data_IF_991392621529
#
_entry.id   IF_991392621529
#
_cell.length_a   1.000
_cell.length_b   1.000
_cell.length_c   1.000
_cell.angle_alpha   90.00
_cell.angle_beta   90.00
_cell.angle_gamma   90.00
#
_symmetry.space_group_name_H-M   'P 1'
#
loop_
_entity.id
_entity.type
_entity.pdbx_description
1 polymer ?
#
# COMPACT_ATOMS: atom_id res chain seq x y z
N UNK A 1 -8.09 -3.67 41.53
CA UNK A 1 -9.02 -4.15 41.13
C UNK A 1 -9.22 -3.56 39.90
N UNK A 2 -10.18 -4.19 39.01
CA UNK A 2 -10.68 -3.83 37.40
C UNK A 2 -11.64 -2.63 37.76
N UNK A 3 -11.76 -1.81 36.68
CA UNK A 3 -12.16 -0.26 36.53
C UNK A 3 -13.66 -1.23 35.64
N UNK A 4 -14.44 -0.86 36.63
CA UNK A 4 -15.65 -1.66 36.15
C UNK A 4 -16.48 -0.09 35.59
N UNK A 5 -17.42 -0.70 34.72
CA UNK A 5 -18.44 0.29 34.28
C UNK A 5 -19.76 -0.60 33.96
N UNK A 6 -21.05 0.35 33.72
CA UNK A 6 -22.20 -0.22 33.17
C UNK A 6 -22.48 0.37 31.91
N UNK A 7 -23.23 -0.39 30.91
CA UNK A 7 -23.52 0.03 29.40
C UNK A 7 -25.15 0.83 29.84
N UNK A 8 -24.81 2.11 29.84
CA UNK A 8 -26.15 2.83 29.42
C UNK A 8 -26.85 2.73 28.69
N UNK A 9 -26.09 3.38 27.18
CA UNK A 9 -26.70 3.65 25.82
C UNK A 9 -26.02 2.55 24.42
N UNK A 10 -26.76 2.21 23.59
CA UNK A 10 -25.85 1.68 22.47
C UNK A 10 -26.75 2.36 21.17
N UNK A 11 -26.23 3.04 20.08
CA UNK A 11 -26.57 3.78 19.22
C UNK A 11 -25.51 2.86 18.12
N UNK A 12 -25.99 1.76 17.57
CA UNK A 12 -24.93 1.20 16.44
C UNK A 12 -23.69 0.93 16.41
N UNK A 13 -22.91 1.04 16.42
CA UNK A 13 -21.39 0.58 16.71
C UNK A 13 -21.02 1.81 17.80
N UNK A 14 -21.41 2.72 18.54
CA UNK A 14 -21.14 3.26 19.74
C UNK A 14 -22.00 2.69 21.07
N UNK A 15 -21.17 3.41 21.70
CA UNK A 15 -21.62 2.50 23.20
C UNK A 15 -21.57 3.39 24.01
N UNK A 16 -22.54 4.33 25.18
CA UNK A 16 -22.21 5.09 26.55
C UNK A 16 -22.13 4.04 27.28
N UNK A 17 -21.22 4.08 27.97
CA UNK A 17 -20.79 3.42 29.38
C UNK A 17 -20.36 4.48 30.80
N UNK A 18 -20.98 3.91 31.59
CA UNK A 18 -21.00 5.08 33.08
C UNK A 18 -19.65 4.24 33.96
N UNK A 19 -19.04 5.24 34.62
CA UNK A 19 -18.34 4.51 35.39
C UNK A 19 -18.57 5.32 36.77
N UNK A 20 -18.26 4.81 37.72
CA UNK A 20 -18.31 5.32 39.30
C UNK A 20 -17.18 5.81 39.97
N UNK A 21 -16.05 4.94 39.45
CA UNK A 21 -14.77 5.64 39.94
C UNK A 21 -13.99 6.44 39.22
N UNK A 22 -13.29 6.19 38.33
CA UNK A 22 -12.73 6.49 38.12
C UNK A 22 -12.99 6.50 36.03
N UNK A 23 -12.97 7.39 35.54
CA UNK A 23 -12.95 7.55 33.75
C UNK A 23 -11.84 6.48 33.22
N UNK A 24 -11.68 5.77 32.41
CA UNK A 24 -11.28 5.09 31.22
C UNK A 24 -10.54 6.45 30.54
N UNK A 25 -8.94 6.23 30.31
CA UNK A 25 -8.44 6.82 29.17
C UNK A 25 -9.11 6.84 27.98
N UNK A 26 -8.91 7.86 26.94
CA UNK A 26 -9.14 7.99 25.53
C UNK A 26 -7.86 7.09 24.75
N UNK A 27 -8.82 6.16 24.15
CA UNK A 27 -8.54 4.91 23.22
C UNK A 27 -8.36 3.87 24.68
N UNK A 28 -8.38 3.74 25.67
CA UNK A 28 -8.45 2.50 26.47
C UNK A 28 -9.74 1.48 25.79
N UNK A 29 -9.45 0.35 25.48
CA UNK A 29 -9.81 -0.86 25.40
C UNK A 29 -11.07 -1.15 26.39
N UNK A 30 -12.39 -1.01 25.95
CA UNK A 30 -13.33 -1.71 26.93
C UNK A 30 -13.47 -2.91 26.34
N UNK A 31 -13.71 -3.99 27.51
CA UNK A 31 -14.53 -5.19 27.20
C UNK A 31 -16.18 -5.60 27.92
N UNK A 32 -16.66 -5.99 26.73
CA UNK A 32 -18.25 -6.37 27.39
C UNK A 32 -18.45 -7.52 26.93
N UNK A 33 -19.17 -8.50 27.81
CA UNK A 33 -19.79 -9.86 27.50
C UNK A 33 -21.33 -9.68 27.06
N UNK A 34 -22.01 -9.94 25.91
CA UNK A 34 -23.18 -10.35 25.82
C UNK A 34 -23.54 -11.83 26.53
N UNK A 35 -25.20 -11.71 26.65
CA UNK A 35 -25.59 -13.16 27.88
C UNK A 35 -25.39 -14.24 26.92
N UNK A 36 -24.91 -14.49 25.82
CA UNK A 36 -24.00 -15.77 24.85
C UNK A 36 -22.87 -15.94 25.76
N UNK A 37 -22.19 -14.97 26.11
CA UNK A 37 -20.31 -14.87 26.79
C UNK A 37 -19.61 -14.82 25.73
N UNK A 38 -20.19 -13.79 24.66
CA UNK A 38 -19.50 -13.31 23.50
C UNK A 38 -18.76 -12.18 23.73
N UNK A 39 -17.34 -12.31 24.10
CA UNK A 39 -17.05 -11.05 23.93
C UNK A 39 -16.56 -9.79 22.70
N UNK A 40 -17.59 -8.66 23.42
CA UNK A 40 -17.45 -6.69 22.51
C UNK A 40 -16.17 -6.55 22.86
N UNK A 41 -15.07 -5.80 22.16
CA UNK A 41 -14.57 -4.55 22.50
C UNK A 41 -14.71 -3.49 22.14
N UNK A 42 -14.75 -2.13 22.70
CA UNK A 42 -14.74 -0.90 22.57
C UNK A 42 -13.44 -0.13 22.40
N UNK A 43 -13.40 0.79 21.92
CA UNK A 43 -12.05 1.84 22.49
C UNK A 43 -13.25 3.71 22.16
N UNK A 44 -12.37 3.85 23.63
CA UNK A 44 -13.25 5.03 24.06
C UNK A 44 -12.35 6.02 23.25
N UNK A 45 -13.41 6.79 23.35
CA UNK A 45 -12.93 8.56 21.82
C UNK A 45 -13.47 9.55 22.69
N UNK A 46 -14.37 9.27 23.58
CA UNK A 46 -14.56 10.56 24.73
C UNK A 46 -15.35 10.39 25.68
N UNK A 47 -14.97 11.20 26.22
CA UNK A 47 -15.78 11.78 27.85
C UNK A 47 -17.43 12.68 27.89
N UNK A 48 -18.03 12.28 28.00
CA UNK A 48 -19.61 12.80 27.47
C UNK A 48 -19.88 13.55 28.67
N UNK A 49 -19.08 13.78 29.97
CA UNK A 49 -19.86 14.55 31.29
C UNK A 49 -20.67 13.24 31.85
N UNK A 50 -21.25 13.36 32.97
CA UNK A 50 -21.79 12.60 34.34
C UNK A 50 -21.20 11.03 34.63
N UNK A 51 -20.14 11.16 34.43
CA UNK A 51 -19.25 9.93 34.31
C UNK A 51 -19.54 8.86 33.16
N UNK A 52 -19.81 9.34 32.58
CA UNK A 52 -20.06 8.75 30.42
C UNK A 52 -18.87 8.61 29.70
N UNK A 53 -18.26 7.98 29.58
CA UNK A 53 -17.33 7.69 27.67
C UNK A 53 -18.11 7.01 26.59
N UNK A 54 -17.94 7.46 25.82
CA UNK A 54 -18.11 6.81 24.79
C UNK A 54 -17.27 6.22 23.74
N UNK A 55 -17.69 5.17 23.21
CA UNK A 55 -16.72 4.14 23.05
C UNK A 55 -17.59 3.70 21.58
N UNK A 56 -16.24 3.71 20.88
CA UNK A 56 -16.70 2.80 19.46
C UNK A 56 -16.30 1.26 19.61
N UNK A 57 -17.08 0.29 19.25
CA UNK A 57 -16.76 -0.81 18.95
C UNK A 57 -16.47 -1.34 17.72
N UNK A 58 -15.74 -2.47 17.94
CA UNK A 58 -14.56 -3.42 17.16
C UNK A 58 -15.25 -4.54 16.47
N UNK A 59 -16.20 -4.88 17.11
CA UNK A 59 -17.37 -5.81 16.29
C UNK A 59 -18.80 -5.57 16.49
N UNK A 60 -19.65 -6.40 15.68
CA UNK A 60 -21.07 -6.04 15.99
C UNK A 60 -21.59 -6.06 17.45
N UNK A 61 -22.75 -4.92 17.97
CA UNK A 61 -22.80 -4.71 18.91
C UNK A 61 -24.39 -5.55 19.44
N UNK A 62 -25.20 -6.47 18.41
CA UNK A 62 -25.83 -7.17 18.15
C UNK A 62 -26.03 -7.61 19.66
N UNK A 63 -26.82 -8.48 20.28
CA UNK A 63 -26.81 -9.11 21.55
C UNK A 63 -26.45 -8.28 22.77
N UNK A 64 -26.28 -6.51 22.72
CA UNK A 64 -25.75 -5.85 24.11
C UNK A 64 -27.21 -5.34 24.47
N UNK A 65 -27.11 -5.35 25.57
CA UNK A 65 -28.41 -4.31 26.46
C UNK A 65 -27.69 -3.44 27.48
N UNK A 66 -28.87 -2.39 28.01
CA UNK A 66 -28.36 -1.65 28.93
C UNK A 66 -28.15 -2.30 30.12
N UNK A 67 -26.87 -1.90 31.05
CA UNK A 67 -27.09 -2.50 31.94
C UNK A 67 -26.16 -3.65 32.30
N UNK A 68 -24.64 -4.18 31.24
CA UNK A 68 -24.29 -5.05 31.34
C UNK A 68 -23.11 -4.16 31.73
N UNK A 69 -22.33 -4.98 32.39
CA UNK A 69 -20.91 -4.80 32.90
C UNK A 69 -20.22 -4.46 31.85
N UNK A 70 -19.01 -3.42 31.32
CA UNK A 70 -17.89 -2.87 31.12
C UNK A 70 -17.03 -2.97 31.96
N UNK A 71 -16.20 -3.84 31.59
CA UNK A 71 -14.64 -3.49 31.98
C UNK A 71 -13.59 -3.10 31.36
N UNK A 72 -13.00 -1.73 31.98
CA UNK A 72 -11.59 -0.61 31.14
C UNK A 72 -10.47 -1.90 31.83
N UNK A 73 -9.99 -2.60 30.33
CA UNK A 73 -8.50 -2.79 30.30
C UNK A 73 -7.56 -2.54 31.44
N UNK A 74 -7.75 -0.72 31.44
CA UNK A 74 -6.66 0.33 31.66
C UNK A 74 -5.36 0.61 30.63
N UNK A 75 -5.43 0.08 29.64
CA UNK A 75 -4.63 0.11 28.03
C UNK A 75 -5.58 0.00 26.84
N UNK A 76 -4.56 0.91 25.67
CA UNK A 76 -5.00 0.84 24.28
C UNK A 76 -5.50 -0.79 24.02
N UNK A 77 -5.98 -0.87 22.56
CA UNK A 77 -6.01 -2.33 22.26
C UNK A 77 -4.42 -2.63 21.67
N UNK A 78 -4.42 -4.25 22.43
CA UNK A 78 -3.20 -4.69 22.21
C UNK A 78 -3.20 -5.81 21.43
N UNK A 79 -2.10 -5.66 20.29
CA UNK A 79 -1.99 -7.15 19.13
C UNK A 79 -0.66 -7.49 18.91
N UNK A 80 -0.75 -8.65 18.42
CA UNK A 80 0.39 -9.86 18.61
C UNK A 80 1.12 -9.22 17.66
N UNK A 81 2.08 -9.10 17.71
CA UNK A 81 3.55 -8.91 17.06
C UNK A 81 4.29 -10.14 16.73
N UNK A 82 5.64 -9.82 16.30
CA UNK A 82 6.58 -10.48 15.80
C UNK A 82 6.53 -11.83 14.70
N UNK A 83 7.29 -12.94 14.61
CA UNK A 83 7.70 -14.00 13.98
C UNK A 83 6.17 -14.96 13.82
N UNK A 84 5.66 -14.58 15.18
CA UNK A 84 4.39 -15.50 14.79
C UNK A 84 3.42 -15.36 14.16
N UNK A 85 3.12 -13.88 13.74
CA UNK A 85 1.89 -13.22 12.50
C UNK A 85 2.40 -13.80 11.09
N UNK A 86 3.76 -13.67 10.82
CA UNK A 86 3.85 -14.51 9.29
C UNK A 86 3.11 -15.46 9.05
N UNK A 87 2.53 -15.41 7.69
CA UNK A 87 1.83 -16.58 7.27
C UNK A 87 0.61 -16.19 8.00
N UNK A 88 -0.18 -15.51 8.54
CA UNK A 88 -0.97 -15.70 9.16
C UNK A 88 -2.22 -14.34 8.83
N UNK A 89 -3.23 -14.68 9.07
CA UNK A 89 -4.30 -13.61 8.77
C UNK A 89 -5.18 -13.33 10.10
N UNK A 90 -4.74 -11.77 10.52
CA UNK A 90 -5.79 -11.00 11.66
C UNK A 90 -6.82 -10.21 11.08
N UNK A 91 -7.79 -10.29 12.28
CA UNK A 91 -8.40 -9.27 12.48
C UNK A 91 -8.02 -8.05 13.00
N UNK A 92 -8.58 -6.87 13.28
CA UNK A 92 -7.99 -5.56 13.89
C UNK A 92 -8.12 -5.50 15.20
N UNK A 93 -8.54 -6.92 16.18
CA UNK A 93 -8.14 -7.25 17.49
C UNK A 93 -6.65 -8.20 17.07
N UNK A 94 -6.11 -7.87 16.33
CA UNK A 94 -5.30 -9.10 16.50
C UNK A 94 -5.31 -10.90 16.75
N UNK A 95 -6.57 -10.96 16.33
CA UNK A 95 -6.99 -12.35 16.45
C UNK A 95 -7.29 -12.91 15.47
N UNK A 96 -6.53 -14.58 15.16
CA UNK A 96 -6.29 -15.08 14.38
C UNK A 96 -7.65 -15.38 13.50
N UNK A 97 -7.77 -15.69 12.32
CA UNK A 97 -9.05 -15.27 11.07
C UNK A 97 -8.98 -16.73 10.42
N UNK A 98 -8.07 -17.38 10.32
CA UNK A 98 -7.27 -18.57 9.03
C UNK A 98 -7.67 -19.64 9.56
N UNK A 99 -8.12 -19.99 10.55
CA UNK A 99 -8.39 -21.68 11.09
C UNK A 99 -6.70 -22.27 11.61
N UNK A 100 -5.92 -21.41 12.25
CA UNK A 100 -4.09 -21.93 12.52
C UNK A 100 -4.81 -21.86 14.16
N UNK A 101 -3.59 -22.50 14.36
CA UNK A 101 -3.20 -22.65 15.37
C UNK A 101 -3.23 -21.18 16.34
N UNK A 102 -3.23 -20.74 17.85
CA UNK A 102 -3.34 -19.87 18.67
C UNK A 102 -2.03 -19.02 18.41
N UNK A 103 -2.22 -17.66 18.51
CA UNK A 103 -1.28 -16.80 18.71
C UNK A 103 -0.70 -17.14 20.46
N UNK A 104 0.21 -17.20 20.94
CA UNK A 104 0.64 -16.77 22.33
C UNK A 104 0.26 -15.34 22.51
N UNK A 105 0.21 -15.01 23.68
CA UNK A 105 0.32 -13.41 24.15
C UNK A 105 1.33 -12.78 24.70
N UNK A 106 2.47 -13.48 24.58
CA UNK A 106 3.74 -13.20 25.56
C UNK A 106 4.50 -12.21 24.49
N UNK A 107 4.26 -12.07 23.08
CA UNK A 107 4.81 -10.32 22.54
C UNK A 107 3.30 -9.37 21.81
N UNK A 108 2.64 -9.11 22.83
CA UNK A 108 1.65 -7.88 22.24
C UNK A 108 2.61 -6.21 22.39
N UNK A 109 1.89 -6.03 21.42
CA UNK A 109 1.76 -4.29 21.77
C UNK A 109 0.75 -3.09 21.36
N UNK A 110 0.82 -1.93 21.45
CA UNK A 110 0.04 -1.40 20.91
C UNK A 110 -0.76 -0.39 20.12
N UNK A 111 -1.92 -0.99 19.13
CA UNK A 111 -1.81 0.15 18.22
C UNK A 111 -2.10 1.70 18.14
N UNK A 112 -1.92 1.83 19.22
CA UNK A 112 -1.44 3.87 19.62
C UNK A 112 0.08 3.63 20.24
N UNK A 113 0.48 4.16 19.27
CA UNK A 113 1.95 4.38 19.10
C UNK A 113 1.92 6.02 18.53
N UNK A 114 3.11 6.79 19.34
CA UNK A 114 3.57 8.01 18.08
C UNK A 114 4.50 7.45 17.56
N UNK A 115 4.65 8.72 16.52
CA UNK A 115 5.75 8.80 15.43
C UNK A 115 6.99 8.85 16.15
N UNK A 116 8.00 7.91 15.26
CA UNK A 116 9.22 8.05 15.79
C UNK A 116 10.06 9.71 16.16
N UNK A 117 10.42 9.53 16.95
CA UNK A 117 10.94 11.39 17.21
C UNK A 117 11.70 11.13 16.00
N UNK A 118 12.41 12.88 15.96
CA UNK A 118 13.23 13.51 15.17
C UNK A 118 14.64 12.75 15.38
N UNK A 119 15.30 12.61 16.58
CA UNK A 119 16.40 11.44 16.87
C UNK A 119 15.98 10.08 16.22
N UNK A 120 15.24 9.80 16.48
CA UNK A 120 14.91 8.22 16.01
C UNK A 120 14.74 7.98 14.45
N UNK A 121 14.58 9.02 13.63
CA UNK A 121 13.97 9.03 12.04
C UNK A 121 15.82 8.84 11.55
N UNK A 122 15.79 8.02 10.35
CA UNK A 122 16.97 7.82 9.51
C UNK A 122 16.74 9.09 8.63
N UNK A 123 18.26 9.59 8.43
CA UNK A 123 18.74 10.66 7.60
C UNK A 123 18.91 10.43 5.89
N UNK A 124 19.25 9.03 5.46
CA UNK A 124 19.88 8.39 4.72
C UNK A 124 18.25 8.52 3.38
N UNK A 125 18.53 9.45 2.06
CA UNK A 125 17.86 9.34 1.24
C UNK A 125 18.30 8.05 0.18
N UNK A 126 17.42 7.00 0.61
CA UNK A 126 18.23 5.23 -0.53
C UNK A 126 16.75 5.40 -0.98
N UNK A 127 17.05 4.67 -2.29
CA UNK A 127 15.76 3.99 -2.98
C UNK A 127 16.13 2.66 -2.68
N UNK A 128 14.95 1.98 -2.69
CA UNK A 128 14.18 0.82 -2.39
C UNK A 128 14.33 0.40 -3.29
N UNK A 129 15.42 -0.40 -4.10
CA UNK A 129 14.84 -1.23 -5.68
C UNK A 129 14.41 -2.27 -5.49
N UNK A 130 13.61 -1.77 -6.38
CA UNK A 130 12.26 -3.02 -6.52
C UNK A 130 12.59 -4.15 -7.79
N UNK A 131 13.99 -4.11 -8.39
CA UNK A 131 14.01 -5.04 -9.79
C UNK A 131 12.58 -4.79 -10.74
N UNK A 132 11.97 -3.98 -10.54
CA UNK A 132 10.83 -3.77 -12.20
C UNK A 132 11.27 -2.13 -12.64
N UNK A 133 11.82 -2.68 -13.93
CA UNK A 133 11.98 -1.66 -14.78
C UNK A 133 11.26 -0.12 -14.15
N UNK A 134 10.29 -0.33 -14.92
CA UNK A 134 9.36 0.78 -14.80
C UNK A 134 9.56 1.91 -13.66
N UNK A 135 9.24 1.27 -12.73
CA UNK A 135 9.12 1.91 -10.98
C UNK A 135 10.38 2.53 -10.84
N UNK A 136 11.59 1.83 -10.80
CA UNK A 136 13.17 2.02 -10.59
C UNK A 136 13.32 3.29 -11.11
N UNK A 137 13.21 2.97 -12.54
CA UNK A 137 13.75 4.21 -13.52
C UNK A 137 12.93 5.15 -13.33
N UNK A 138 11.65 5.21 -13.29
CA UNK A 138 10.41 6.63 -13.31
C UNK A 138 10.27 7.11 -12.34
N UNK A 139 10.06 6.54 -11.37
CA UNK A 139 9.07 6.41 -10.13
C UNK A 139 9.51 5.71 -8.95
N UNK A 140 11.17 5.71 -8.76
CA UNK A 140 11.91 5.06 -7.81
C UNK A 140 11.12 5.05 -6.60
N UNK A 141 11.06 4.38 -5.66
CA UNK A 141 10.77 4.24 -4.33
C UNK A 141 12.00 4.96 -3.19
N UNK A 142 11.35 5.32 -2.62
CA UNK A 142 12.03 6.19 -1.23
C UNK A 142 12.16 4.74 -0.03
N UNK A 143 13.03 4.54 -0.18
CA UNK A 143 13.44 3.42 1.31
C UNK A 143 12.84 4.35 2.51
N UNK A 144 11.55 3.67 3.12
CA UNK A 144 10.90 4.39 4.39
C UNK A 144 10.09 5.23 3.49
N UNK A 145 9.71 5.77 2.59
CA UNK A 145 8.45 6.62 1.81
C UNK A 145 7.69 5.51 1.73
N UNK A 146 6.58 7.12 1.26
CA UNK A 146 4.82 6.77 1.19
C UNK A 146 4.52 6.56 -0.45
N UNK A 147 4.19 5.53 -0.83
CA UNK A 147 3.96 5.17 -2.61
C UNK A 147 2.28 5.17 -2.69
N UNK A 148 1.67 5.72 -3.31
CA UNK A 148 0.33 6.14 -3.43
C UNK A 148 0.65 5.00 -5.14
N UNK A 149 -0.53 4.09 -4.55
CA UNK A 149 -0.43 3.18 -5.98
C UNK A 149 -2.19 3.02 -6.77
N UNK A 150 -2.15 3.99 -7.86
CA UNK A 150 -3.40 4.52 -8.16
C UNK A 150 -3.88 3.33 -9.52
N UNK A 151 -4.95 3.18 -10.04
CA UNK A 151 -5.56 1.92 -10.86
C UNK A 151 -6.71 1.08 -10.64
N UNK A 152 -7.43 0.94 -12.04
CA UNK A 152 -8.65 1.01 -11.87
C UNK A 152 -8.82 -0.80 -11.67
N UNK A 153 -10.11 -1.67 -11.92
CA UNK A 153 -10.02 -3.44 -11.91
C UNK A 153 -9.29 -3.40 -13.06
N UNK A 154 -8.37 -4.62 -13.26
CA UNK A 154 -8.08 -5.79 -13.90
C UNK A 154 -7.05 -4.82 -14.55
N UNK A 155 -6.03 -4.31 -14.09
CA UNK A 155 -4.61 -3.54 -14.77
C UNK A 155 -3.27 -4.35 -13.75
N UNK A 156 -3.44 -5.69 -12.94
CA UNK A 156 -2.60 -5.84 -12.29
C UNK A 156 -2.41 -5.26 -11.00
N UNK A 157 -3.06 -5.14 -10.51
CA UNK A 157 -2.99 -4.52 -9.02
C UNK A 157 -1.99 -5.11 -8.04
N UNK A 158 -3.26 -6.64 -8.12
CA UNK A 158 -2.64 -7.53 -7.16
C UNK A 158 -1.33 -8.08 -7.52
N UNK A 159 -1.37 -8.63 -8.40
CA UNK A 159 0.15 -9.12 -9.13
C UNK A 159 1.48 -7.91 -9.11
N UNK A 160 0.82 -6.92 -9.03
CA UNK A 160 2.23 -6.15 -8.87
C UNK A 160 2.41 -5.70 -7.68
N UNK A 161 1.70 -5.88 -6.66
CA UNK A 161 2.22 -6.02 -4.74
C UNK A 161 2.24 -7.27 -4.55
N UNK A 162 1.94 -8.56 -5.46
CA UNK A 162 2.72 -9.32 -5.06
C UNK A 162 4.16 -9.52 -5.70
N UNK A 163 4.62 -9.37 -6.39
CA UNK A 163 5.88 -9.07 -6.98
C UNK A 163 6.85 -8.53 -6.45
N UNK A 164 6.12 -7.02 -5.92
CA UNK A 164 6.84 -6.00 -4.82
C UNK A 164 7.19 -7.04 -3.46
N UNK A 165 6.47 -8.00 -2.94
CA UNK A 165 6.76 -8.66 -1.64
C UNK A 165 7.81 -9.71 -2.29
N UNK A 166 7.83 -10.47 -2.70
CA UNK A 166 8.81 -11.51 -3.55
C UNK A 166 10.12 -10.91 -3.68
N UNK A 167 10.19 -9.67 -4.34
CA UNK A 167 11.21 -8.84 -4.98
C UNK A 167 11.82 -8.36 -3.69
N UNK A 168 11.23 -8.29 -2.59
CA UNK A 168 12.01 -7.41 -1.23
C UNK A 168 12.16 -8.63 -1.18
N UNK A 169 11.05 -9.74 -0.27
CA UNK A 169 12.16 -10.81 0.40
C UNK A 169 13.15 -11.82 -0.73
N UNK A 170 13.36 -11.53 -1.21
CA UNK A 170 14.42 -12.69 -2.03
C UNK A 170 15.27 -11.52 -2.13
N UNK A 171 15.74 -9.79 -2.72
CA UNK A 171 16.40 -8.86 -2.78
C UNK A 171 17.77 -8.82 -1.71
N UNK A 172 16.33 -8.03 -0.68
CA UNK A 172 16.62 -7.53 0.29
C UNK A 172 16.21 -8.24 2.57
N UNK A 173 15.69 -9.29 1.67
CA UNK A 173 15.55 -10.55 3.06
C UNK A 173 14.50 -9.74 4.28
N UNK A 174 13.83 -8.81 3.21
CA UNK A 174 12.58 -7.99 4.17
C UNK A 174 11.29 -9.04 4.20
N UNK A 175 10.83 -7.99 5.18
CA UNK A 175 9.13 -8.84 5.49
C UNK A 175 8.33 -7.97 5.01
N UNK A 176 7.00 -8.23 5.19
CA UNK A 176 5.99 -6.94 4.89
C UNK A 176 4.86 -7.87 5.42
N UNK A 177 3.94 -6.68 5.51
CA UNK A 177 2.64 -6.48 6.05
C UNK A 177 1.51 -6.24 5.21
N UNK A 178 0.31 -6.45 5.21
CA UNK A 178 -0.84 -6.13 3.98
C UNK A 178 -2.09 -5.80 5.59
N UNK A 179 -2.91 -4.95 5.13
CA UNK A 179 -3.89 -4.06 5.68
C UNK A 179 -4.65 -4.21 4.58
N UNK A 180 -5.79 -4.99 4.77
CA UNK A 180 -7.27 -4.81 3.86
C UNK A 180 -8.21 -3.63 4.59
N UNK A 181 -7.93 -2.77 4.48
CA UNK A 181 -9.20 -1.61 4.42
C UNK A 181 -9.90 -1.26 4.11
N UNK A 182 -11.43 -2.17 4.34
CA UNK A 182 -13.18 -2.08 3.59
C UNK A 182 -12.96 -2.77 2.79
N UNK A 183 -12.00 -3.73 2.06
CA UNK A 183 -12.07 -4.41 0.91
C UNK A 183 -13.30 -5.65 1.20
N UNK A 184 -13.42 -6.11 -0.16
CA UNK A 184 -14.50 -7.43 0.08
C UNK A 184 -13.57 -8.57 0.47
N UNK A 185 -14.56 -9.17 1.20
CA UNK A 185 -13.58 -10.30 1.87
C UNK A 185 -13.62 -11.72 0.88
N UNK A 186 -14.05 -11.83 -0.12
CA UNK A 186 -13.97 -12.32 -1.45
C UNK A 186 -12.35 -12.30 -1.79
N UNK A 187 -12.39 -11.04 -2.15
CA UNK A 187 -11.14 -10.41 -3.10
C UNK A 187 -9.75 -10.69 -1.57
N UNK A 188 -9.91 -10.53 -0.47
CA UNK A 188 -9.02 -10.53 0.83
C UNK A 188 -8.55 -12.36 0.55
N UNK A 189 -9.35 -13.35 0.85
CA UNK A 189 -9.03 -14.61 0.27
C UNK A 189 -8.70 -14.58 -1.29
N UNK A 190 -8.84 -14.50 -1.97
CA UNK A 190 -8.73 -14.42 -3.43
C UNK A 190 -6.80 -14.35 -3.12
N UNK A 191 -6.54 -13.19 -2.80
CA UNK A 191 -5.52 -12.54 -2.40
C UNK A 191 -4.44 -13.62 -1.37
N UNK A 192 -4.68 -14.13 -0.56
CA UNK A 192 -4.56 -14.99 0.21
C UNK A 192 -3.96 -15.94 -0.28
N UNK A 193 -5.10 -16.86 -1.16
CA UNK A 193 -4.75 -18.10 -1.99
C UNK A 193 -3.59 -17.57 -2.98
N UNK A 194 -3.55 -16.67 -3.78
CA UNK A 194 -2.59 -16.77 -4.73
C UNK A 194 -1.20 -16.29 -4.03
N UNK A 195 -0.74 -15.83 -2.70
CA UNK A 195 0.08 -15.34 -2.04
C UNK A 195 0.64 -16.93 -1.62
N UNK A 196 -0.12 -17.84 -1.06
CA UNK A 196 0.12 -19.08 -0.96
C UNK A 196 0.71 -19.87 -2.24
N UNK A 197 0.13 -19.68 -2.98
CA UNK A 197 0.41 -20.33 -4.51
C UNK A 197 1.61 -19.75 -5.20
N UNK A 198 1.93 -18.49 -4.57
CA UNK A 198 3.50 -18.04 -5.20
C UNK A 198 4.11 -18.07 -4.16
N UNK A 199 4.10 -18.52 -2.80
CA UNK A 199 4.95 -18.37 -2.16
C UNK A 199 5.70 -17.29 -0.98
N UNK A 200 4.89 -16.45 -1.51
CA UNK A 200 5.20 -14.81 -0.61
C UNK A 200 4.66 -15.14 0.73
N UNK A 201 3.52 -15.98 1.38
CA UNK A 201 3.02 -15.95 2.35
C UNK A 201 3.85 -15.84 3.72
N UNK A 202 4.43 -16.60 3.53
CA UNK A 202 5.99 -17.19 4.62
C UNK A 202 6.58 -16.07 4.84
N UNK A 203 6.32 -14.76 4.34
CA UNK A 203 7.00 -13.26 4.91
C UNK A 203 5.68 -12.33 4.82
N UNK A 204 4.98 -13.01 5.07
CA UNK A 204 3.94 -11.47 4.63
C UNK A 204 3.12 -11.94 5.68
N UNK A 205 2.44 -11.22 6.84
CA UNK A 205 1.39 -10.80 7.89
C UNK A 205 0.12 -10.14 7.29
N UNK A 206 -0.67 -10.71 7.32
CA UNK A 206 -2.42 -10.15 6.68
C UNK A 206 -2.95 -9.78 7.87
N UNK A 207 -3.58 -8.42 7.47
CA UNK A 207 -4.47 -8.23 8.45
C UNK A 207 -5.94 -7.08 7.76
N UNK A 208 -7.04 -7.91 8.02
CA UNK A 208 -8.10 -7.27 7.34
C UNK A 208 -9.07 -7.20 8.31
N UNK A 209 -10.12 -5.44 7.87
CA UNK A 209 -11.19 -5.38 8.63
C UNK A 209 -11.85 -5.14 6.96
N UNK A 210 -12.86 -5.84 6.98
CA UNK A 210 -13.68 -5.77 5.97
C UNK A 210 -14.58 -5.03 5.71
N UNK A 211 -15.10 -4.90 4.42
CA UNK A 211 -16.22 -4.05 4.30
C UNK A 211 -17.69 -4.12 4.75
N UNK A 212 -18.17 -5.47 5.34
CA UNK A 212 -18.88 -5.77 6.42
C UNK A 212 -18.83 -5.47 7.93
N UNK A 213 -17.48 -5.36 8.22
CA UNK A 213 -17.30 -4.90 9.71
C UNK A 213 -17.61 -3.37 9.80
N UNK A 214 -17.57 -3.23 11.31
CA UNK A 214 -18.15 -1.73 11.90
C UNK A 214 -17.32 -0.39 11.76
N UNK A 215 -17.54 0.30 11.51
CA UNK A 215 -16.62 1.26 11.19
C UNK A 215 -15.19 1.25 12.31
N UNK A 216 -15.73 1.13 13.26
CA UNK A 216 -14.58 0.88 14.72
C UNK A 216 -12.97 0.08 13.76
N UNK A 217 -13.70 -0.74 13.10
CA UNK A 217 -12.52 -1.82 12.53
C UNK A 217 -11.89 -1.48 11.27
N UNK A 218 -12.42 -1.30 10.62
CA UNK A 218 -12.29 -0.23 9.43
C UNK A 218 -10.95 0.79 9.58
N UNK A 219 -11.31 1.95 10.65
CA UNK A 219 -10.76 2.91 11.07
C UNK A 219 -9.46 1.97 11.99
N UNK A 220 -9.39 1.30 12.50
CA UNK A 220 -8.31 0.78 13.47
C UNK A 220 -7.55 -0.41 12.71
N UNK A 221 -7.89 -1.12 11.74
CA UNK A 221 -6.92 -2.15 11.16
C UNK A 221 -6.16 -1.81 10.12
N UNK A 222 -5.92 -0.36 10.09
CA UNK A 222 -4.82 0.20 9.41
C UNK A 222 -3.00 0.15 10.45
N UNK A 223 -3.85 0.72 11.40
CA UNK A 223 -3.28 0.40 13.08
C UNK A 223 -2.54 -0.42 13.48
N UNK A 224 -3.11 -2.27 13.60
CA UNK A 224 -3.02 -2.92 13.83
C UNK A 224 -1.83 -3.61 13.03
N UNK A 225 -2.19 -3.65 11.92
CA UNK A 225 -0.84 -3.74 10.25
C UNK A 225 0.05 -2.79 11.06
N UNK A 226 0.30 -1.54 10.95
CA UNK A 226 1.47 -1.02 11.21
C UNK A 226 1.88 -1.35 12.44
N UNK A 227 1.30 -1.28 13.60
CA UNK A 227 1.91 -1.82 14.67
C UNK A 227 2.80 -3.12 14.23
N UNK A 228 2.79 -3.92 13.74
CA UNK A 228 2.86 -5.24 13.24
C UNK A 228 4.19 -4.91 12.72
N UNK A 229 4.55 -4.13 11.44
CA UNK A 229 5.63 -3.55 10.64
C UNK A 229 6.49 -2.84 11.66
N UNK A 230 5.74 -2.01 12.50
CA UNK A 230 6.86 -1.51 13.66
C UNK A 230 7.76 -2.23 14.46
N UNK A 231 7.21 -3.67 14.71
CA UNK A 231 7.97 -4.42 15.75
C UNK A 231 9.08 -4.63 14.87
N UNK A 232 8.96 -4.99 13.59
CA UNK A 232 9.90 -5.77 12.33
C UNK A 232 11.23 -4.55 12.43
N UNK A 233 10.48 -3.47 11.90
CA UNK A 233 11.17 -2.32 11.94
C UNK A 233 12.47 -2.09 13.04
N UNK A 234 11.69 -1.72 14.36
CA UNK A 234 12.41 -1.54 15.64
C UNK A 234 13.23 -2.32 16.15
N UNK A 235 12.58 -3.59 16.28
CA UNK A 235 12.76 -4.78 17.35
C UNK A 235 14.06 -5.36 16.63
N UNK A 236 13.72 -5.98 15.12
CA UNK A 236 14.42 -6.59 14.38
C UNK A 236 15.41 -5.99 13.45
N UNK A 237 14.82 -4.85 13.01
CA UNK A 237 16.14 -4.00 12.14
C UNK A 237 15.95 -4.69 11.01
N UNK A 238 14.78 -5.09 10.48
CA UNK A 238 14.30 -5.10 9.06
C UNK A 238 14.13 -3.80 8.39
N UNK A 239 14.01 -3.92 7.09
CA UNK A 239 13.34 -3.07 5.87
C UNK A 239 11.89 -4.37 5.70
N UNK A 240 10.88 -3.42 6.05
CA UNK A 240 9.36 -3.91 5.69
C UNK A 240 8.72 -2.98 4.95
N UNK A 241 7.74 -3.96 4.36
CA UNK A 241 6.88 -2.99 3.15
C UNK A 241 5.69 -3.45 3.99
N UNK A 242 4.96 -2.34 3.85
CA UNK A 242 3.36 -2.27 4.67
C UNK A 242 2.43 -1.74 3.18
N UNK A 243 2.05 -2.56 3.00
CA UNK A 243 0.42 -2.44 1.43
C UNK A 243 -0.42 -2.01 2.84
N UNK A 244 -1.49 -0.81 2.06
CA UNK A 244 -2.62 -0.95 2.66
C UNK A 244 -3.64 -0.56 1.60
N UNK A 245 -4.67 -1.32 1.33
CA UNK A 245 -5.49 -1.76 0.50
C UNK A 245 -7.04 -1.36 0.99
N UNK A 246 -7.97 -0.56 0.83
CA UNK A 246 -7.92 0.95 0.68
C UNK A 246 -7.75 2.21 1.43
N UNK A 247 -6.56 3.02 1.21
CA UNK A 247 -6.45 4.08 2.29
C UNK A 247 -7.70 5.18 2.35
N UNK A 248 -8.19 5.28 0.86
CA UNK A 248 -9.50 5.49 1.21
C UNK A 248 -10.59 5.22 2.26
N UNK A 249 -10.91 4.10 2.49
CA UNK A 249 -11.42 3.34 2.86
C UNK A 249 -11.42 3.46 4.85
N UNK A 250 -10.11 3.78 5.23
CA UNK A 250 -10.07 4.50 6.40
C UNK A 250 -10.23 5.68 6.89
N UNK A 251 -10.35 6.52 5.64
CA UNK A 251 -10.82 7.84 5.67
C UNK A 251 -12.71 8.12 5.71
N UNK A 252 -12.95 7.43 5.33
CA UNK A 252 -14.02 6.56 4.72
C UNK A 252 -15.04 6.16 6.26
N UNK A 253 -14.13 5.41 7.19
CA UNK A 253 -14.54 5.09 8.07
C UNK A 253 -14.57 6.24 9.65
N UNK A 254 -13.58 6.88 9.25
CA UNK A 254 -13.57 7.97 10.19
C UNK A 254 -14.76 8.95 10.27
N UNK A 255 -14.73 8.96 8.55
CA UNK A 255 -16.12 10.08 8.67
C UNK A 255 -17.32 9.60 9.50
N UNK A 256 -17.49 8.07 8.98
CA UNK A 256 -18.84 7.69 9.61
C UNK A 256 -18.46 7.82 11.27
N UNK A 257 -17.16 7.24 11.80
CA UNK A 257 -17.08 7.29 13.49
C UNK A 257 -17.51 8.76 13.95
N UNK A 258 -16.78 9.59 13.03
CA UNK A 258 -17.13 11.32 13.63
C UNK A 258 -18.09 11.54 13.89
N UNK A 259 -19.60 11.17 12.69
CA UNK A 259 -20.67 11.34 12.50
C UNK A 259 -21.40 10.68 13.80
N UNK A 260 -20.86 9.52 14.29
CA UNK A 260 -21.69 8.72 14.98
C UNK A 260 -21.48 9.56 16.28
N UNK A 261 -20.10 10.01 16.62
CA UNK A 261 -19.51 10.34 17.73
C UNK A 261 -20.71 12.34 18.04
N UNK A 262 -21.00 12.59 17.06
CA UNK A 262 -21.83 13.60 17.23
C UNK A 262 -21.32 15.08 16.64
N UNK A 263 -20.06 14.77 16.09
CA UNK A 263 -19.20 16.09 15.87
C UNK A 263 -19.82 16.51 14.27
N UNK A 264 -19.39 18.17 14.23
CA UNK A 264 -19.71 18.67 13.21
C UNK A 264 -18.85 18.03 11.81
N UNK A 265 -19.26 17.73 10.31
CA UNK A 265 -18.81 17.68 9.19
C UNK A 265 -18.11 19.09 8.54
N UNK A 266 -16.47 18.54 8.38
CA UNK A 266 -16.61 19.89 6.93
C UNK A 266 -16.04 19.48 5.82
N UNK A 267 -15.71 20.04 5.17
CA UNK A 267 -16.53 19.77 3.76
C UNK A 267 -16.35 18.46 2.91
N UNK A 268 -16.90 18.64 2.08
CA UNK A 268 -18.07 17.48 1.47
C UNK A 268 -18.34 16.35 2.75
N UNK A 269 -18.52 16.37 3.88
CA UNK A 269 -19.20 15.66 5.21
C UNK A 269 -17.93 14.88 5.38
N UNK A 270 -16.61 14.76 5.39
CA UNK A 270 -15.68 14.31 5.37
C UNK A 270 -15.67 14.68 7.74
N UNK A 271 -14.61 13.94 7.94
CA UNK A 271 -14.28 14.69 9.88
C UNK A 271 -13.64 15.75 9.96
N UNK A 272 -13.73 16.89 11.13
CA UNK A 272 -12.81 17.62 11.21
C UNK A 272 -11.30 17.40 11.27
N UNK A 273 -11.29 16.65 11.85
CA UNK A 273 -10.22 16.31 12.38
C UNK A 273 -9.29 15.36 11.00
N UNK A 274 -9.54 15.12 10.01
CA UNK A 274 -9.13 14.16 9.08
C UNK A 274 -7.76 14.23 8.59
N UNK A 275 -6.89 15.66 8.78
CA UNK A 275 -5.50 15.72 8.20
C UNK A 275 -4.66 15.02 9.65
N UNK A 276 -5.24 15.31 10.85
CA UNK A 276 -4.72 14.76 11.99
C UNK A 276 -4.93 13.02 12.42
N UNK A 277 -6.02 13.00 11.58
CA UNK A 277 -5.61 11.26 11.98
C UNK A 277 -5.52 10.32 10.34
N UNK A 278 -5.36 10.76 9.54
CA UNK A 278 -4.01 10.91 8.17
C UNK A 278 -2.46 10.71 8.81
N UNK A 279 -2.62 12.12 9.04
CA UNK A 279 -1.21 12.49 9.81
C UNK A 279 -0.63 11.30 10.83
N UNK A 280 -1.29 11.19 12.11
CA UNK A 280 -1.01 10.19 13.14
C UNK A 280 -1.03 8.89 12.83
N UNK A 281 -2.00 8.49 11.63
CA UNK A 281 -1.06 6.81 10.83
C UNK A 281 -0.05 7.01 9.72
N UNK A 282 -0.06 8.27 9.04
CA UNK A 282 1.34 8.18 7.87
C UNK A 282 2.55 8.83 8.44
N UNK A 283 2.66 9.22 9.59
CA UNK A 283 4.08 10.17 10.28
C UNK A 283 4.77 8.37 11.32
N UNK A 284 4.02 7.78 11.25
CA UNK A 284 4.69 6.16 11.54
C UNK A 284 5.37 5.49 10.86
N UNK A 285 5.37 5.49 9.45
CA UNK A 285 4.86 5.21 8.12
C UNK A 285 6.82 5.90 7.70
N UNK A 286 7.76 5.44 8.28
CA UNK A 286 9.80 5.90 8.19
C UNK A 286 10.54 5.36 8.56
N UNK A 287 11.76 5.50 8.02
CA UNK A 287 12.96 5.00 8.21
C UNK A 287 13.43 5.21 9.70
N UNK A 288 14.36 4.41 10.30
CA UNK A 288 14.51 5.09 11.45
C UNK A 288 15.92 4.27 11.61
N UNK A 289 16.49 4.66 12.72
CA UNK A 289 17.80 4.18 12.96
C UNK A 289 18.58 2.61 12.76
N UNK A 290 17.14 1.62 13.17
CA UNK A 290 17.26 0.04 13.33
C UNK A 290 17.10 -0.28 12.17
N UNK A 291 15.86 0.43 11.13
CA UNK A 291 14.99 0.10 10.18
C UNK A 291 14.27 0.67 9.70
N UNK A 292 13.15 0.64 8.40
CA UNK A 292 12.57 0.80 7.92
C UNK A 292 11.06 0.44 7.66
N UNK A 293 10.36 0.80 7.34
CA UNK A 293 9.01 0.73 6.93
C UNK A 293 8.64 1.73 5.82
N UNK A 294 8.70 1.08 4.43
CA UNK A 294 8.18 1.23 3.28
C UNK A 294 7.04 1.05 2.83
N UNK A 295 5.79 1.77 2.76
CA UNK A 295 4.34 2.25 2.21
C UNK A 295 4.16 1.79 1.29
N UNK A 296 3.13 0.98 0.71
CA UNK A 296 2.49 1.61 -1.07
C UNK A 296 0.66 1.31 -0.80
N UNK A 297 0.05 1.94 -0.92
CA UNK A 297 -0.98 2.38 -0.62
C UNK A 297 -2.01 2.67 -1.52
N UNK A 298 -2.72 1.93 -1.66
CA UNK A 298 -3.49 1.80 -2.81
C UNK A 298 -4.92 2.90 -2.84
N UNK A 299 -4.91 4.10 -3.18
CA UNK A 299 -5.48 5.19 -3.71
C UNK A 299 -7.13 5.40 -4.34
N UNK A 300 -8.20 4.96 -3.91
CA UNK A 300 -8.60 5.44 -4.87
C UNK A 300 -9.67 6.93 -4.73
N UNK A 301 -9.87 7.41 -5.63
CA UNK A 301 -10.34 8.57 -5.71
C UNK A 301 -11.48 9.01 -6.34
N UNK A 302 -12.63 9.65 -5.27
CA UNK A 302 -14.24 9.42 -6.04
C UNK A 302 -14.29 10.39 -7.09
N UNK A 303 -15.25 9.72 -7.52
CA UNK A 303 -15.47 10.56 -9.45
C UNK A 303 -13.95 11.00 -9.80
N UNK A 304 -12.61 11.32 -9.66
CA UNK A 304 -11.77 11.37 -10.08
C UNK A 304 -11.44 12.64 -10.14
N UNK A 305 -11.74 12.96 -9.23
CA UNK A 305 -11.52 14.26 -8.59
C UNK A 305 -10.44 14.50 -7.50
N UNK A 306 -9.32 14.63 -8.06
CA UNK A 306 -7.97 14.57 -7.38
C UNK A 306 -8.08 16.22 -5.86
N UNK A 307 -8.99 16.94 -6.03
CA UNK A 307 -9.46 17.84 -5.16
C UNK A 307 -10.21 17.24 -4.17
N UNK A 308 -10.83 16.20 -4.14
CA UNK A 308 -11.70 15.79 -2.78
C UNK A 308 -10.91 15.91 -1.44
N UNK A 309 -11.10 15.80 -0.08
CA UNK A 309 -10.55 16.10 0.83
C UNK A 309 -9.88 14.33 1.08
N UNK A 310 -9.67 13.82 0.90
CA UNK A 310 -9.40 12.85 1.01
C UNK A 310 -8.52 12.22 -0.02
N UNK A 311 -7.99 11.85 -1.12
CA UNK A 311 -6.86 11.90 -1.61
C UNK A 311 -5.94 13.10 -1.73
N UNK A 312 -6.69 14.17 -1.52
CA UNK A 312 -5.94 15.22 -1.12
C UNK A 312 -5.08 15.46 -0.24
N UNK A 313 -5.72 15.19 1.19
CA UNK A 313 -4.59 14.70 2.35
C UNK A 313 -4.17 13.67 2.08
N UNK A 314 -4.39 12.88 1.65
CA UNK A 314 -3.63 11.55 0.90
C UNK A 314 -2.19 11.87 0.13
N UNK A 315 -2.46 12.83 -0.64
CA UNK A 315 -1.38 13.06 -1.87
C UNK A 315 0.34 13.71 -1.09
N UNK A 316 -0.26 14.62 -0.02
CA UNK A 316 0.48 15.53 0.83
C UNK A 316 1.70 15.02 1.78
N UNK A 317 1.64 13.62 1.74
CA UNK A 317 1.84 12.53 2.37
C UNK A 317 3.04 11.49 1.61
N UNK A 318 2.34 11.63 -0.06
CA UNK A 318 3.47 10.58 -0.59
C UNK A 318 4.67 10.81 -1.11
N UNK A 319 5.71 10.43 -1.52
CA UNK A 319 6.79 10.20 -1.97
C UNK A 319 6.85 10.24 -3.40
N UNK A 320 5.96 9.27 -3.87
CA UNK A 320 5.89 8.80 -5.29
C UNK A 320 4.52 8.32 -5.50
N UNK A 321 4.20 8.09 -6.86
CA UNK A 321 2.84 7.86 -7.30
C UNK A 321 3.28 6.73 -8.38
N UNK A 322 2.23 5.39 -7.87
CA UNK A 322 2.60 4.62 -9.44
C UNK A 322 1.16 4.41 -9.80
N UNK A 323 1.01 4.78 -11.33
CA UNK A 323 -0.23 4.56 -11.99
C UNK A 323 -0.44 3.73 -12.97
N UNK A 324 -1.11 2.88 -12.74
CA UNK A 324 -1.32 1.51 -13.30
C UNK A 324 -2.47 2.31 -14.52
N UNK A 325 -2.29 1.81 -15.76
CA UNK A 325 -3.36 2.39 -16.74
C UNK A 325 -3.76 1.34 -17.81
N UNK A 326 -5.31 1.24 -17.95
CA UNK A 326 -5.65 0.17 -18.79
C UNK A 326 -5.22 0.62 -19.82
N UNK A 327 -4.56 1.91 -20.55
CA UNK A 327 -4.67 1.80 -22.54
C UNK A 327 -3.05 0.69 -22.60
N UNK A 328 -1.98 1.06 -21.47
CA UNK A 328 -0.60 0.06 -21.54
C UNK A 328 -1.43 -0.95 -21.10
N UNK A 329 -2.32 -1.82 -20.31
CA UNK A 329 -2.43 -3.22 -20.01
C UNK A 329 -3.50 -3.83 -21.51
N UNK A 330 -3.88 -2.76 -22.44
CA UNK A 330 -4.66 -3.35 -23.58
C UNK A 330 -3.58 -2.92 -24.80
N UNK A 331 -2.72 -3.01 -24.98
CA UNK A 331 -1.38 -3.35 -25.33
C UNK A 331 -0.49 -4.39 -24.97
N UNK A 332 -1.30 -4.65 -23.92
CA UNK A 332 -0.84 -6.14 -23.49
C UNK A 332 0.92 -5.87 -22.61
N UNK A 333 1.43 -4.79 -22.23
CA UNK A 333 2.17 -4.32 -21.78
C UNK A 333 2.32 -4.60 -20.36
N UNK A 334 2.61 -5.07 -19.54
CA UNK A 334 2.76 -5.73 -17.92
C UNK A 334 4.42 -5.54 -17.74
N UNK A 335 4.50 -4.83 -16.27
CA UNK A 335 3.34 -4.47 -15.87
C UNK A 335 2.74 -3.01 -16.62
N UNK A 336 1.20 -2.62 -16.26
CA UNK A 336 0.60 -1.55 -17.22
C UNK A 336 0.88 -0.51 -16.54
N UNK A 337 1.93 0.20 -16.09
CA UNK A 337 2.37 1.22 -14.86
C UNK A 337 2.86 2.75 -16.36
N UNK A 338 2.00 3.59 -15.55
CA UNK A 338 1.69 4.56 -16.65
C UNK A 338 3.20 5.54 -16.39
N UNK A 339 4.20 5.62 -17.60
CA UNK A 339 5.67 6.10 -17.21
C UNK A 339 5.72 7.49 -17.45
N UNK A 340 4.59 8.16 -17.82
CA UNK A 340 4.52 9.63 -17.99
C UNK A 340 3.39 10.21 -16.84
N UNK A 341 2.74 9.42 -16.38
CA UNK A 341 1.84 9.68 -15.10
C UNK A 341 2.42 9.44 -13.84
N UNK A 342 3.43 8.46 -13.89
CA UNK A 342 3.84 8.08 -12.38
C UNK A 342 4.98 8.60 -11.95
N UNK A 343 5.33 9.10 -10.59
CA UNK A 343 5.93 9.93 -10.45
C UNK A 343 6.79 9.77 -8.64
N UNK A 344 7.93 10.31 -8.83
CA UNK A 344 8.99 10.44 -7.55
C UNK A 344 9.54 11.65 -7.23
N UNK A 345 9.57 11.81 -5.66
CA UNK A 345 10.27 13.17 -5.54
C UNK A 345 11.59 13.06 -5.35
N UNK A 346 12.02 11.28 -5.69
CA UNK A 346 13.33 11.36 -5.30
C UNK A 346 14.28 11.20 -6.44
N UNK A 347 13.79 11.62 -7.84
CA UNK A 347 14.10 11.49 -8.90
C UNK A 347 14.65 12.62 -9.32
N UNK A 348 15.75 13.08 -8.37
CA UNK A 348 16.74 14.50 -8.45
C UNK A 348 17.79 14.08 -8.76
N UNK A 349 18.74 14.90 -9.73
CA UNK A 349 20.35 14.70 -9.24
C UNK A 349 21.08 13.55 -8.32
N UNK A 350 20.68 14.80 -7.07
CA UNK A 350 21.01 14.96 -5.80
C UNK A 350 21.33 13.43 -5.00
N UNK A 351 20.19 12.59 -5.64
CA UNK A 351 19.45 11.29 -4.95
C UNK A 351 19.83 10.20 -5.80
N UNK A 352 19.34 10.29 -6.94
CA UNK A 352 20.04 9.12 -7.63
C UNK A 352 21.00 9.03 -8.84
N UNK A 353 21.47 10.01 -8.61
CA UNK A 353 22.83 10.86 -9.66
C UNK A 353 22.69 10.95 -11.04
N UNK A 354 23.78 11.56 -11.49
CA UNK A 354 23.35 12.29 -13.01
C UNK A 354 22.78 11.70 -14.05
N UNK A 355 23.99 10.07 -13.94
CA UNK A 355 23.40 9.54 -15.42
C UNK A 355 21.84 8.34 -15.29
N UNK A 356 21.79 8.47 -13.88
CA UNK A 356 20.08 7.98 -13.95
C UNK A 356 19.09 8.82 -14.11
N UNK A 357 19.54 9.92 -13.41
CA UNK A 357 18.17 11.06 -14.10
C UNK A 357 17.84 11.70 -15.10
N UNK A 358 19.61 11.68 -16.09
CA UNK A 358 19.62 12.01 -17.80
C UNK A 358 18.52 11.05 -18.36
N UNK A 359 18.59 9.96 -18.00
CA UNK A 359 18.16 8.45 -18.80
C UNK A 359 16.44 8.24 -18.76
N UNK A 360 16.24 9.23 -17.64
CA UNK A 360 14.93 9.23 -16.91
C UNK A 360 14.22 9.72 -17.63
N UNK A 361 14.35 11.40 -17.42
CA UNK A 361 14.26 12.34 -18.58
C UNK A 361 14.32 12.08 -19.57
N UNK A 362 14.89 11.42 -20.36
CA UNK A 362 15.48 11.34 -21.81
C UNK A 362 14.58 10.44 -22.50
N UNK A 363 14.28 9.10 -21.53
CA UNK A 363 12.86 8.50 -21.71
C UNK A 363 11.54 9.36 -21.32
N UNK A 364 11.51 10.04 -20.90
CA UNK A 364 10.18 10.79 -20.56
C UNK A 364 10.03 11.83 -22.01
N UNK A 365 11.29 12.46 -22.14
CA UNK A 365 10.76 13.18 -23.42
C UNK A 365 10.62 12.33 -24.82
N UNK A 366 10.61 11.28 -24.85
CA UNK A 366 11.10 10.49 -26.28
C UNK A 366 9.64 9.70 -26.02
N UNK A 367 9.21 9.58 -24.81
CA UNK A 367 7.89 9.07 -24.50
C UNK A 367 6.44 10.16 -24.80
N UNK A 368 6.57 11.28 -24.33
CA UNK A 368 5.83 12.42 -23.96
C UNK A 368 5.57 13.19 -25.83
N UNK A 369 6.92 12.81 -26.63
CA UNK A 369 6.97 13.28 -27.94
C UNK A 369 6.07 11.91 -28.93
N UNK A 370 6.00 11.02 -28.43
CA UNK A 370 5.61 9.93 -29.80
C UNK A 370 3.91 9.90 -28.61
N UNK A 371 3.22 10.17 -27.74
CA UNK A 371 2.37 10.86 -27.41
C UNK A 371 1.49 11.71 -28.16
N UNK A 372 2.63 12.78 -28.57
CA UNK A 372 2.11 13.95 -29.21
C UNK A 372 1.52 13.79 -30.24
N UNK A 373 2.42 12.25 -31.10
CA UNK A 373 2.68 11.95 -32.32
C UNK A 373 1.57 11.20 -32.70
N UNK A 374 0.73 10.44 -31.78
CA UNK A 374 -0.14 9.28 -31.99
C UNK A 374 -1.52 9.68 -32.95
N UNK A 375 -2.22 11.43 -32.60
CA UNK A 375 -2.96 12.05 -33.21
C UNK A 375 -2.64 11.73 -35.02
N UNK A 376 -1.33 12.13 -35.30
CA UNK A 376 -1.09 12.65 -36.87
C UNK A 376 -0.52 11.49 -37.44
N UNK A 377 -0.46 10.52 -36.69
CA UNK A 377 0.33 8.93 -36.99
C UNK A 377 -1.66 8.61 -37.40
N UNK A 378 -2.32 8.81 -36.21
CA UNK A 378 -3.48 8.09 -36.36
C UNK A 378 -4.52 8.32 -37.85
N UNK A 379 -4.26 9.85 -38.25
CA UNK A 379 -4.98 10.26 -39.16
C UNK A 379 -4.54 10.59 -40.84
N UNK A 380 -2.90 11.12 -40.43
CA UNK A 380 -2.06 11.24 -41.58
C UNK A 380 -1.13 9.81 -42.47
N UNK A 381 -1.29 8.91 -41.08
CA UNK A 381 0.22 7.71 -41.00
C UNK A 381 0.98 8.12 -40.61
N UNK A 382 2.32 7.00 -40.63
CA UNK A 382 3.60 7.38 -40.56
C UNK A 382 4.69 7.84 -41.59
N UNK A 383 3.84 8.10 -42.60
CA UNK A 383 4.85 8.14 -43.81
C UNK A 383 4.68 9.82 -44.11
N UNK A 384 4.20 10.76 -43.72
CA UNK A 384 3.78 12.34 -43.02
C UNK A 384 4.78 12.80 -42.01
N UNK A 385 5.65 11.81 -40.92
CA UNK A 385 6.47 12.09 -40.44
C UNK A 385 7.76 12.32 -41.09
N UNK A 386 8.45 13.38 -40.46
CA UNK A 386 9.84 13.73 -40.67
C UNK A 386 10.86 12.61 -40.35
N UNK A 387 11.83 12.67 -40.21
CA UNK A 387 12.78 11.41 -40.16
C UNK A 387 13.17 11.28 -38.71
N UNK A 388 13.42 12.71 -38.66
CA UNK A 388 13.66 12.70 -36.77
C UNK A 388 12.49 11.95 -35.59
N UNK A 389 11.31 12.57 -36.24
CA UNK A 389 9.84 11.83 -35.53
C UNK A 389 10.00 10.53 -35.60
N UNK A 390 9.65 10.32 -37.06
CA UNK A 390 10.01 8.54 -37.02
C UNK A 390 11.05 7.52 -36.36
N UNK A 391 12.27 8.20 -36.09
CA UNK A 391 13.41 7.64 -35.03
C UNK A 391 12.82 7.83 -34.01
N UNK A 392 12.22 8.99 -33.12
CA UNK A 392 11.92 9.43 -32.15
C UNK A 392 10.87 8.38 -31.80
N UNK A 393 9.56 7.55 -33.11
CA UNK A 393 8.48 6.95 -32.72
C UNK A 393 8.99 5.73 -32.34
N UNK A 394 9.88 5.21 -33.71
CA UNK A 394 10.86 3.90 -33.21
C UNK A 394 11.50 3.41 -31.43
N UNK A 395 12.16 4.23 -31.89
CA UNK A 395 12.92 4.13 -30.26
C UNK A 395 11.68 4.39 -28.90
N UNK A 396 10.58 5.37 -29.17
CA UNK A 396 9.65 4.82 -28.27
C UNK A 396 8.59 3.93 -28.18
N UNK A 397 8.66 3.16 -29.21
CA UNK A 397 8.24 1.64 -29.23
C UNK A 397 8.82 0.57 -28.78
N UNK A 398 10.09 0.58 -29.06
CA UNK A 398 11.22 -0.07 -28.28
C UNK A 398 11.37 -0.15 -26.73
N UNK A 399 11.14 1.16 -26.07
CA UNK A 399 11.04 1.89 -25.08
C UNK A 399 9.59 1.13 -24.09
N UNK A 400 8.70 1.29 -24.95
CA UNK A 400 7.29 0.68 -24.08
C UNK A 400 7.36 -0.41 -24.37
N UNK A 401 7.58 -1.35 -25.08
CA UNK A 401 7.88 -2.70 -25.07
C UNK A 401 9.42 -3.40 -23.70
N UNK A 402 10.11 -1.98 -23.90
CA UNK A 402 11.18 -3.01 -22.93
C UNK A 402 10.58 -2.58 -21.00
N UNK A 403 9.64 -1.72 -20.68
CA UNK A 403 9.07 -1.40 -19.85
C UNK A 403 8.21 -3.02 -19.39
N UNK A 404 8.26 -3.60 -20.26
CA UNK A 404 7.10 -5.09 -19.97
C UNK A 404 8.14 -5.68 -19.66
N UNK A 405 8.33 -6.99 -18.86
CA UNK A 405 8.70 -7.61 -17.75
C UNK A 405 8.14 -9.10 -17.58
N UNK A 406 8.52 -9.91 -17.15
CA UNK A 406 7.65 -11.19 -16.52
C UNK A 406 8.01 -10.94 -15.11
N UNK A 407 7.31 -11.51 -14.54
CA UNK A 407 6.84 -11.69 -12.57
C UNK A 407 7.00 -12.95 -12.31
N UNK A 408 7.97 -13.32 -11.61
CA UNK A 408 7.94 -14.41 -10.93
C UNK A 408 6.60 -15.04 -10.06
N UNK A 409 5.41 -13.85 -9.63
CA UNK A 409 4.44 -14.41 -9.23
C UNK A 409 3.27 -14.83 -10.20
N UNK A 410 3.56 -15.02 -11.50
CA UNK A 410 2.99 -15.18 -12.96
C UNK A 410 3.43 -15.80 -13.50
N UNK A 411 4.68 -16.58 -12.94
CA UNK A 411 5.26 -17.88 -13.88
C UNK A 411 4.39 -19.00 -14.18
N UNK A 412 3.20 -19.65 -13.28
CA UNK A 412 2.61 -20.33 -13.73
C UNK A 412 1.50 -19.76 -14.49
N UNK A 413 0.84 -19.10 -14.43
CA UNK A 413 -0.38 -18.70 -15.76
C UNK A 413 0.78 -18.00 -16.91
N UNK A 414 1.45 -17.48 -17.27
CA UNK A 414 1.81 -17.02 -18.42
C UNK A 414 3.54 -18.08 -19.06
N UNK A 415 3.47 -18.75 -18.73
CA UNK A 415 5.00 -19.90 -18.82
C UNK A 415 5.80 -19.07 -19.01
N UNK A 416 6.41 -17.63 -18.44
CA UNK A 416 7.54 -16.97 -18.93
C UNK A 416 8.14 -17.10 -17.02
N UNK A 417 9.47 -17.21 -17.13
CA UNK A 417 10.37 -17.12 -16.37
C UNK A 417 10.25 -15.46 -15.73
N UNK A 418 10.24 -15.42 -14.44
CA UNK A 418 10.34 -13.99 -13.86
C UNK A 418 11.61 -13.25 -13.95
N UNK A 419 11.67 -12.03 -13.76
CA UNK A 419 12.97 -11.71 -14.05
C UNK A 419 12.83 -10.44 -13.02
N UNK A 420 14.04 -10.33 -11.98
CA UNK A 420 14.50 -9.39 -11.52
C UNK A 420 15.45 -8.17 -12.13
N UNK A 421 15.59 -7.08 -12.55
CA UNK A 421 16.48 -6.41 -13.09
C UNK A 421 17.47 -5.53 -12.23
N UNK A 422 18.63 -5.39 -12.34
CA UNK A 422 18.80 -4.67 -11.15
C UNK A 422 19.03 -3.07 -11.79
N UNK A 423 19.20 -2.16 -10.97
CA UNK A 423 18.84 -1.00 -11.28
C UNK A 423 19.67 -0.40 -12.47
N UNK A 424 21.50 -0.84 -12.17
CA UNK A 424 22.18 -0.82 -12.90
C UNK A 424 21.74 -1.20 -14.51
N UNK A 425 21.50 -2.33 -14.71
CA UNK A 425 20.91 -2.89 -15.77
C UNK A 425 19.75 -2.19 -16.51
N UNK A 426 18.72 -1.71 -15.83
CA UNK A 426 17.86 -1.05 -16.36
C UNK A 426 18.33 0.48 -16.71
N UNK A 427 19.36 0.95 -15.77
CA UNK A 427 19.65 2.44 -16.48
C UNK A 427 20.45 1.87 -17.87
N UNK A 428 21.19 1.27 -17.66
CA UNK A 428 22.32 0.91 -19.18
C UNK A 428 20.92 0.43 -20.23
N UNK A 429 20.59 -0.72 -20.03
CA UNK A 429 19.29 -0.64 -21.11
C UNK A 429 18.56 0.45 -21.56
N UNK A 430 17.98 1.49 -21.10
CA UNK A 430 17.74 2.19 -21.50
C UNK A 430 18.57 3.43 -22.41
N UNK A 431 19.43 3.66 -21.65
CA UNK A 431 20.48 4.42 -22.25
C UNK A 431 20.75 3.90 -23.36
N UNK A 432 21.13 2.59 -23.98
CA UNK A 432 21.71 1.65 -25.06
C UNK A 432 20.63 2.26 -26.19
N UNK A 433 18.96 2.37 -25.83
CA UNK A 433 17.90 2.24 -26.77
C UNK A 433 17.99 4.20 -27.13
N UNK A 434 18.28 4.45 -26.20
CA UNK A 434 17.98 6.54 -26.35
C UNK A 434 19.19 6.94 -27.02
N UNK A 435 20.78 6.07 -27.39
CA UNK A 435 21.50 6.40 -27.94
C UNK A 435 21.55 5.85 -29.29
N UNK A 436 20.75 4.91 -29.17
CA UNK A 436 20.45 4.77 -30.78
C UNK A 436 21.59 2.66 -31.22
N UNK A 437 21.88 2.69 -30.11
CA UNK A 437 22.60 1.48 -30.29
C UNK A 437 22.03 0.32 -30.71
N UNK A 438 20.56 0.27 -30.66
CA UNK A 438 19.43 -0.69 -30.81
C UNK A 438 18.68 -0.54 -31.90
N UNK A 439 18.86 0.63 -32.77
CA UNK A 439 17.87 1.41 -33.83
C UNK A 439 17.24 0.33 -34.78
N UNK A 440 18.36 -0.93 -35.27
CA UNK A 440 18.09 -1.63 -36.12
C UNK A 440 17.51 -3.43 -36.15
N UNK A 441 17.37 -3.28 -34.68
CA UNK A 441 16.36 -4.25 -34.05
C UNK A 441 15.23 -4.07 -33.62
N UNK A 442 14.43 -5.44 -34.20
CA UNK A 442 12.83 -5.63 -34.22
C UNK A 442 11.98 -5.25 -32.73
N UNK A 443 11.58 -4.08 -33.03
CA UNK A 443 10.70 -4.02 -31.84
C UNK A 443 10.24 -5.22 -31.06
N UNK A 444 9.51 -6.33 -31.56
CA UNK A 444 9.37 -7.47 -30.71
C UNK A 444 10.18 -7.98 -29.81
N UNK A 445 11.86 -8.09 -30.31
CA UNK A 445 12.74 -8.45 -29.36
C UNK A 445 12.29 -7.57 -27.79
N UNK A 446 11.96 -6.65 -27.51
CA UNK A 446 12.23 -5.66 -26.58
C UNK A 446 10.86 -6.18 -26.08
N UNK A 447 9.94 -6.87 -26.38
CA UNK A 447 9.04 -7.42 -25.31
C UNK A 447 9.37 -8.07 -24.22
N UNK A 448 8.46 -8.57 -22.87
CA UNK A 448 8.91 -9.34 -21.92
C UNK A 448 10.37 -10.10 -21.72
N UNK A 449 11.11 -9.04 -21.50
CA UNK A 449 12.72 -9.34 -21.33
C UNK A 449 13.22 -8.90 -19.89
N UNK A 450 14.19 -9.57 -19.19
CA UNK A 450 15.03 -8.26 -18.72
C UNK A 450 15.54 -7.57 -18.76
N UNK A 451 16.69 -7.83 -19.17
CA UNK A 451 17.93 -6.93 -19.37
C UNK A 451 17.93 -6.58 -20.97
N UNK A 452 18.90 -5.76 -21.46
CA UNK A 452 18.99 -5.04 -22.78
C UNK A 452 19.60 -6.13 -23.71
N UNK A 453 20.38 -7.12 -22.61
CA UNK A 453 21.20 -8.03 -23.50
C UNK A 453 20.31 -9.66 -23.98
N UNK A 454 19.32 -9.79 -22.87
CA UNK A 454 18.42 -11.01 -23.42
C UNK A 454 17.28 -9.93 -24.69
N UNK A 455 17.31 -8.64 -24.78
CA UNK A 455 16.79 -8.41 -26.01
C UNK A 455 17.70 -8.35 -26.95
N UNK A 456 19.22 -8.10 -27.34
CA UNK A 456 19.63 -8.56 -28.19
C UNK A 456 19.92 -10.04 -28.64
N UNK A 457 19.82 -10.64 -27.47
CA UNK A 457 19.68 -12.53 -27.78
C UNK A 457 18.51 -13.14 -28.42
N UNK A 458 17.38 -12.16 -28.00
CA UNK A 458 15.86 -12.55 -28.74
C UNK A 458 15.80 -11.63 -30.02
N UNK A 459 16.54 -11.12 -30.17
CA UNK A 459 16.52 -10.09 -32.06
C UNK A 459 17.27 -11.21 -32.54
N UNK A 460 18.47 -11.55 -32.54
CA UNK A 460 18.96 -12.63 -32.87
C UNK A 460 18.29 -13.75 -33.25
N UNK A 461 17.57 -14.37 -32.77
CA UNK A 461 16.61 -16.07 -32.96
C UNK A 461 15.46 -14.92 -33.91
N UNK A 462 14.96 -14.04 -33.81
CA UNK A 462 13.95 -13.46 -34.93
C UNK A 462 13.98 -13.17 -36.18
N UNK A 463 15.58 -12.98 -36.25
CA UNK A 463 16.26 -12.76 -37.32
C UNK A 463 16.44 -13.79 -38.10
N UNK A 464 16.94 -14.99 -37.26
CA UNK A 464 17.25 -15.97 -37.96
C UNK A 464 16.47 -16.88 -38.29
N UNK A 465 14.84 -16.39 -38.05
CA UNK A 465 13.69 -17.20 -38.61
C UNK A 465 12.92 -16.39 -39.96
#
# INVERSE_FOLDING_TARGET
MLNKGKLVQIIGPVIDVKFENQLPDIYNALEVYDDNGQKLVAEVHSHNGNNVVRAVAMTGTDGLRRGLEVVDTGKPIQVPVGRQTLGRIFNVLGEPVDNGEPISADLMDSIHKEAPSFEQQGTDSEILETGIKVVDLLAPYLKGGKIGLFGGAGVGKTVLIQELINNIAKGHGGLSVFAGVGERTREGRDLYNEMKESGVINKTALVYGQMNEPPGARLRVGLTALTMAEYFRDKEGQNVLLFIDNIFRFTQAGAEVSALLGRMPSAVGYQPNLATEMGALQERITSTNTGSITSVQAVYVPADDLTDPAPATTFAHLDATTVLSRQIASLGIYPAVDPLDSTSRILEPEIVGNEHYKVARDTQKVLQRYKELQDIIAILGMDELDEEDKLTVNRARKIQRFFSQPFSVAEQFTGMKGKYVPLRDTIRGFKEILDGLHDDLPEQAFLYVGTIDEAVAKARELMNE
#
